data_IF_085740677088
#
_entry.id   IF_085740677088
#
_cell.length_a   1.000
_cell.length_b   1.000
_cell.length_c   1.000
_cell.angle_alpha   90.00
_cell.angle_beta   90.00
_cell.angle_gamma   90.00
#
_symmetry.space_group_name_H-M   'P 1'
#
loop_
_entity.id
_entity.type
_entity.pdbx_description
1 polymer ?
#
# COMPACT_ATOMS: atom_id res chain seq x y z
N UNK A 1 13.61 -7.36 3.08
CA UNK A 1 13.32 -6.53 3.62
C UNK A 1 13.49 -6.55 5.16
N UNK A 2 14.61 -7.27 5.52
CA UNK A 2 14.32 -7.94 6.89
C UNK A 2 15.24 -6.76 7.67
N UNK A 3 16.77 -5.71 7.11
CA UNK A 3 17.46 -5.48 7.67
C UNK A 3 17.21 -4.19 8.45
N UNK A 4 16.13 -3.18 8.00
CA UNK A 4 15.74 -2.01 8.34
C UNK A 4 14.73 -2.63 9.61
N UNK A 5 13.57 -3.24 9.40
CA UNK A 5 12.84 -3.43 10.54
C UNK A 5 13.49 -4.47 11.66
N UNK A 6 14.75 -5.17 11.69
CA UNK A 6 15.08 -5.99 12.70
C UNK A 6 16.02 -4.51 13.17
N UNK A 7 17.01 -3.76 12.12
CA UNK A 7 17.96 -2.47 13.28
C UNK A 7 16.85 -1.42 14.07
N UNK A 8 15.43 -1.40 13.33
CA UNK A 8 14.73 -0.41 14.03
C UNK A 8 14.50 -0.43 15.57
N UNK A 9 13.71 -2.61 15.11
CA UNK A 9 13.45 -2.97 16.67
C UNK A 9 14.90 -3.37 17.46
N UNK A 10 15.65 -3.13 17.13
CA UNK A 10 16.83 -3.16 18.07
C UNK A 10 17.21 -2.25 18.64
N UNK A 11 17.19 -1.01 17.81
CA UNK A 11 17.38 0.38 18.35
C UNK A 11 16.41 0.60 19.63
N UNK A 12 15.43 0.39 19.35
CA UNK A 12 13.81 1.28 19.89
C UNK A 12 14.15 0.03 21.51
N UNK A 13 14.39 -1.24 21.41
CA UNK A 13 14.78 -2.05 22.62
C UNK A 13 15.70 -1.36 23.35
N UNK A 14 16.80 -1.20 22.52
CA UNK A 14 18.04 -0.84 23.73
C UNK A 14 17.85 0.73 24.15
N UNK A 15 17.00 1.72 23.25
CA UNK A 15 16.68 3.11 23.66
C UNK A 15 15.64 2.96 24.99
N UNK A 16 14.56 2.25 24.82
CA UNK A 16 13.47 2.07 25.69
C UNK A 16 13.56 0.92 26.73
N UNK A 17 14.39 0.26 26.44
CA UNK A 17 14.37 -0.54 27.29
C UNK A 17 13.66 -2.02 27.42
N UNK A 18 12.54 -1.63 25.99
CA UNK A 18 11.03 -2.74 25.93
C UNK A 18 11.68 -4.02 25.37
N UNK A 19 10.98 -4.55 26.46
CA UNK A 19 10.91 -6.25 25.97
C UNK A 19 9.68 -7.26 25.52
N UNK A 20 9.57 -7.83 24.18
CA UNK A 20 8.63 -7.94 23.49
C UNK A 20 8.65 -8.29 22.42
N UNK A 21 7.91 -8.76 21.10
CA UNK A 21 7.50 -8.26 20.21
C UNK A 21 7.54 -7.12 19.63
N UNK A 22 8.06 -6.40 18.57
CA UNK A 22 7.89 -5.00 18.88
C UNK A 22 6.97 -4.77 17.67
N UNK A 23 7.14 -5.76 16.10
CA UNK A 23 6.22 -5.52 14.78
C UNK A 23 5.17 -6.23 15.22
N UNK A 24 3.59 -6.08 14.99
CA UNK A 24 2.35 -6.72 14.67
C UNK A 24 2.53 -7.89 13.82
N UNK A 25 2.84 -8.03 12.81
CA UNK A 25 2.98 -9.07 11.56
C UNK A 25 4.34 -8.85 10.51
N UNK A 26 4.39 -9.24 9.89
CA UNK A 26 5.60 -9.80 8.92
C UNK A 26 5.05 -8.36 7.76
N UNK A 27 6.30 -7.79 7.21
CA UNK A 27 5.60 -6.97 6.13
C UNK A 27 5.24 -7.32 4.88
N UNK A 28 4.04 -6.94 4.51
CA UNK A 28 3.53 -7.27 3.29
C UNK A 28 4.16 -6.52 1.97
N UNK A 29 4.65 -7.54 0.78
CA UNK A 29 5.11 -6.67 -0.57
C UNK A 29 3.64 -7.12 -1.73
N UNK A 30 3.87 -6.23 -2.26
CA UNK A 30 2.52 -6.14 -2.99
C UNK A 30 3.00 -5.73 -4.47
N UNK A 31 2.32 -6.42 -5.42
CA UNK A 31 3.00 -5.86 -6.98
C UNK A 31 1.70 -5.12 -7.39
N UNK A 32 2.26 -4.05 -7.48
CA UNK A 32 0.77 -2.49 -7.95
C UNK A 32 0.99 -2.76 -9.78
N UNK A 33 0.23 -2.37 -10.34
CA UNK A 33 0.46 -2.07 -11.80
C UNK A 33 0.77 -0.61 -11.49
N UNK A 34 0.67 -0.21 -12.81
CA UNK A 34 1.64 1.57 -13.20
C UNK A 34 0.17 2.69 -13.05
N UNK A 35 0.98 3.57 -12.73
CA UNK A 35 0.05 4.89 -13.01
C UNK A 35 -1.07 4.38 -11.93
N UNK A 36 -2.54 4.64 -12.20
CA UNK A 36 -3.56 5.34 -11.71
C UNK A 36 -3.24 4.22 -10.13
N UNK A 37 -3.05 3.19 -10.15
CA UNK A 37 -3.08 1.80 -8.87
C UNK A 37 -2.17 2.70 -8.33
N UNK A 38 -1.07 3.28 -8.51
CA UNK A 38 0.12 3.79 -7.77
C UNK A 38 -0.39 5.40 -7.10
N UNK A 39 -0.87 6.46 -7.78
CA UNK A 39 -1.56 7.01 -7.11
C UNK A 39 -2.58 6.49 -5.88
N UNK A 40 -3.46 5.68 -6.21
CA UNK A 40 -4.04 5.24 -5.58
C UNK A 40 -3.71 4.62 -3.97
N UNK A 41 -2.62 3.64 -4.47
CA UNK A 41 -1.92 3.20 -3.32
C UNK A 41 -1.18 4.07 -2.20
N UNK A 42 -0.62 5.11 -3.20
CA UNK A 42 -0.36 6.47 -2.47
C UNK A 42 -0.72 7.38 -1.80
N UNK A 43 -2.66 7.35 -2.47
CA UNK A 43 -3.61 8.00 -2.01
C UNK A 43 -3.82 7.47 -0.30
N UNK A 44 -4.67 5.87 0.02
CA UNK A 44 -4.13 5.06 0.70
C UNK A 44 -3.32 5.56 1.89
N UNK A 45 -1.87 5.89 1.56
CA UNK A 45 -0.83 5.74 2.73
C UNK A 45 -1.52 6.70 3.47
N UNK A 46 -1.47 8.24 2.78
CA UNK A 46 -1.59 9.29 3.00
C UNK A 46 -2.82 10.08 3.38
N UNK A 47 -3.78 9.15 3.35
CA UNK A 47 -5.20 8.94 4.08
C UNK A 47 -4.85 8.05 5.22
N UNK A 48 -4.04 7.39 5.83
CA UNK A 48 -3.92 6.66 7.07
C UNK A 48 -3.81 7.20 8.43
N UNK A 49 -2.82 8.59 8.35
CA UNK A 49 -3.24 9.24 9.60
C UNK A 49 -4.62 9.98 10.26
N UNK A 50 -5.51 10.43 8.47
CA UNK A 50 -6.79 10.97 8.99
C UNK A 50 -7.98 9.31 9.52
N UNK A 51 -7.62 7.93 8.80
CA UNK A 51 -7.73 7.44 9.27
C UNK A 51 -8.31 6.69 10.24
N UNK A 52 -6.92 6.63 10.69
CA UNK A 52 -6.37 6.62 12.45
C UNK A 52 -7.12 7.45 13.53
N UNK A 53 -7.53 8.27 12.80
CA UNK A 53 -8.23 9.63 13.61
C UNK A 53 -7.10 10.49 14.36
N UNK A 54 -5.90 10.31 14.08
CA UNK A 54 -4.65 10.91 14.16
C UNK A 54 -4.54 12.89 14.11
N UNK A 55 -5.17 12.74 12.60
CA UNK A 55 -5.54 14.53 12.13
C UNK A 55 -6.65 14.72 10.99
N UNK A 56 -7.35 15.48 11.22
CA UNK A 56 -8.10 16.09 10.64
C UNK A 56 -8.56 16.35 9.05
N UNK A 57 -7.23 16.46 8.86
CA UNK A 57 -6.79 15.98 7.13
C UNK A 57 -5.62 15.74 6.81
N UNK A 58 -5.33 15.32 5.73
CA UNK A 58 -3.76 14.52 5.58
C UNK A 58 -2.71 15.63 5.43
N UNK A 59 -2.62 17.17 5.04
CA UNK A 59 -2.21 17.71 5.31
C UNK A 59 -1.63 18.15 6.40
N UNK A 60 -2.27 18.13 7.97
CA UNK A 60 -1.87 17.84 8.99
C UNK A 60 -0.91 17.05 9.72
N UNK A 61 -0.72 16.08 8.78
CA UNK A 61 0.62 14.67 9.42
C UNK A 61 1.79 14.88 8.43
N UNK A 62 2.79 15.82 9.37
CA UNK A 62 3.90 15.76 8.63
C UNK A 62 4.92 14.88 7.94
N UNK A 63 4.57 13.49 8.90
CA UNK A 63 5.36 12.44 8.37
C UNK A 63 4.54 11.52 7.16
N UNK A 64 4.35 12.29 6.05
CA UNK A 64 3.66 11.75 4.49
C UNK A 64 4.76 12.39 3.61
N UNK A 65 4.45 11.49 2.70
CA UNK A 65 4.90 12.42 1.43
C UNK A 65 3.61 12.92 0.91
N UNK A 66 2.48 13.41 1.69
CA UNK A 66 1.50 14.50 1.12
C UNK A 66 2.18 15.87 0.90
N UNK A 67 2.87 16.38 1.64
CA UNK A 67 3.19 17.61 1.47
C UNK A 67 3.69 17.57 0.58
N UNK A 68 4.69 17.11 -0.37
CA UNK A 68 5.31 16.73 -1.66
C UNK A 68 4.65 16.58 -2.23
N UNK A 69 3.81 15.29 -2.58
CA UNK A 69 3.08 15.50 -4.03
C UNK A 69 1.73 16.32 -3.78
N UNK A 70 1.17 16.50 -2.87
CA UNK A 70 0.39 17.26 -3.03
C UNK A 70 0.55 19.19 -3.09
N UNK A 71 0.77 19.38 -2.48
CA UNK A 71 1.70 20.82 -2.44
C UNK A 71 3.00 21.43 -2.78
N UNK A 72 3.73 20.50 -3.29
CA UNK A 72 5.23 20.67 -4.08
C UNK A 72 6.22 20.80 -2.70
N UNK A 73 6.27 20.99 -1.51
CA UNK A 73 7.20 20.86 -0.46
C UNK A 73 8.46 20.41 -0.69
N UNK A 74 9.60 21.08 -0.41
CA UNK A 74 11.15 20.41 -0.97
C UNK A 74 11.16 19.55 0.78
N UNK A 75 11.88 18.41 0.28
CA UNK A 75 12.51 17.70 0.95
C UNK A 75 13.53 16.60 0.95
N UNK A 76 14.61 16.62 1.04
CA UNK A 76 15.67 15.95 0.58
C UNK A 76 15.65 14.37 0.86
N UNK A 77 15.09 13.84 1.80
CA UNK A 77 14.56 12.28 1.94
C UNK A 77 13.93 11.89 1.05
N UNK A 78 13.01 12.32 0.14
CA UNK A 78 12.21 12.04 -1.04
C UNK A 78 12.31 12.25 -2.36
N UNK A 79 12.55 11.06 -2.81
CA UNK A 79 12.31 11.03 -4.33
C UNK A 79 10.72 11.53 -4.49
N UNK A 80 10.67 12.19 -5.57
CA UNK A 80 9.62 12.82 -6.32
C UNK A 80 9.41 11.36 -7.64
N UNK A 81 8.44 10.39 -7.49
CA UNK A 81 7.86 10.09 -9.04
C UNK A 81 7.29 10.53 -9.75
N UNK A 82 7.85 10.03 -11.30
CA UNK A 82 7.54 11.04 -12.64
C UNK A 82 6.52 10.73 -12.78
N UNK A 83 5.59 9.93 -12.42
CA UNK A 83 4.07 10.03 -12.26
C UNK A 83 3.85 11.23 -11.44
N UNK A 84 3.98 11.68 -10.43
CA UNK A 84 3.66 13.20 -9.88
C UNK A 84 4.05 14.38 -10.85
N UNK A 85 4.80 14.42 -11.01
CA UNK A 85 5.53 15.28 -12.26
C UNK A 85 4.70 15.32 -13.51
N UNK A 86 4.43 13.91 -13.96
CA UNK A 86 3.30 14.46 -14.91
C UNK A 86 2.04 14.69 -14.61
N UNK A 87 1.89 14.90 -13.32
CA UNK A 87 0.86 15.77 -12.54
C UNK A 87 1.17 16.69 -12.11
N UNK A 88 2.04 17.68 -12.57
CA UNK A 88 3.05 18.41 -11.47
C UNK A 88 4.14 19.01 -12.45
N UNK A 89 3.69 20.18 -13.55
CA UNK A 89 5.35 21.26 -13.85
C UNK A 89 3.90 22.46 -12.97
N UNK A 90 2.81 22.56 -12.76
CA UNK A 90 1.89 23.55 -12.55
C UNK A 90 1.21 23.19 -11.70
N UNK A 91 0.64 24.35 -11.18
CA UNK A 91 -0.25 24.33 -9.60
C UNK A 91 -1.32 23.72 -10.04
N UNK A 92 -2.29 24.52 -11.50
CA UNK A 92 -3.22 23.16 -11.85
C UNK A 92 -3.38 21.98 -11.56
N UNK A 93 -2.37 21.59 -11.54
CA UNK A 93 -1.83 19.86 -11.46
C UNK A 93 -1.93 19.07 -10.24
N UNK A 94 -1.88 19.94 -9.41
CA UNK A 94 -1.86 19.49 -8.34
C UNK A 94 -2.84 19.72 -7.26
N UNK A 95 -3.91 20.64 -8.04
CA UNK A 95 -5.33 20.80 -7.81
C UNK A 95 -5.81 19.16 -8.04
N UNK A 96 -5.86 18.57 -9.10
CA UNK A 96 -6.11 17.29 -9.51
C UNK A 96 -5.33 15.84 -8.13
N UNK A 97 -4.13 15.89 -8.24
CA UNK A 97 -4.25 15.27 -7.24
C UNK A 97 -4.53 15.69 -5.62
N UNK A 98 -5.10 16.91 -5.04
CA UNK A 98 -5.24 16.63 -3.86
C UNK A 98 -7.44 16.89 -4.39
N UNK A 99 -7.97 17.03 -5.42
CA UNK A 99 -9.34 16.43 -5.57
C UNK A 99 -9.22 14.88 -5.76
N UNK A 100 -8.37 14.03 -6.31
CA UNK A 100 -8.63 12.92 -5.99
C UNK A 100 -8.25 12.32 -4.77
N UNK A 101 -7.23 12.85 -3.71
CA UNK A 101 -7.52 12.39 -2.46
C UNK A 101 -8.62 12.23 -1.98
N UNK A 102 -9.03 13.41 -2.16
CA UNK A 102 -10.36 14.33 -1.37
C UNK A 102 -11.90 12.90 -1.93
N UNK A 103 -11.78 12.90 -3.22
CA UNK A 103 -12.69 11.85 -3.88
C UNK A 103 -12.49 10.69 -3.07
N UNK A 104 -10.89 9.68 -2.41
CA UNK A 104 -10.49 8.58 -2.11
C UNK A 104 -10.92 8.87 -0.48
N UNK A 105 -11.04 9.84 0.37
CA UNK A 105 -11.17 9.76 1.41
C UNK A 105 -12.58 9.75 1.87
N UNK A 106 -14.01 10.53 0.55
CA UNK A 106 -14.90 9.90 0.52
C UNK A 106 -15.72 8.58 0.39
N UNK A 107 -14.74 7.51 0.10
CA UNK A 107 -14.65 6.18 -0.74
C UNK A 107 -13.85 5.67 0.49
N UNK A 108 -13.93 5.33 1.60
CA UNK A 108 -12.86 4.84 2.63
C UNK A 108 -12.76 3.49 2.73
N UNK A 109 -14.25 2.86 2.31
CA UNK A 109 -13.83 1.50 2.04
C UNK A 109 -13.29 1.01 0.92
N UNK A 110 -13.37 1.78 -0.25
CA UNK A 110 -12.99 1.04 -1.78
C UNK A 110 -11.26 0.35 -1.60
N UNK A 111 -10.31 0.72 -1.06
CA UNK A 111 -9.44 0.19 -0.84
C UNK A 111 -9.38 -0.57 0.53
N UNK A 112 -9.76 -0.49 1.33
CA UNK A 112 -9.89 -1.35 2.76
C UNK A 112 -9.71 -2.40 2.84
N UNK A 113 -10.55 -3.08 2.20
CA UNK A 113 -10.84 -4.48 2.10
C UNK A 113 -10.06 -5.52 0.86
N UNK A 114 -9.96 -5.00 0.01
CA UNK A 114 -9.12 -4.79 -0.94
C UNK A 114 -7.27 -5.52 -0.72
N UNK A 115 -7.17 -4.04 -0.15
CA UNK A 115 -5.68 -4.59 0.06
C UNK A 115 -4.90 -5.68 1.14
N UNK A 116 -5.85 -5.88 2.09
CA UNK A 116 -5.74 -6.47 2.84
C UNK A 116 -5.80 -8.48 2.55
N UNK A 117 -6.45 -8.69 1.15
CA UNK A 117 -6.48 -9.75 0.59
C UNK A 117 -6.18 -10.24 -0.65
N UNK A 118 -5.19 -9.29 -1.08
CA UNK A 118 -4.59 -9.12 -2.30
C UNK A 118 -3.01 -9.63 -2.77
N UNK A 119 -2.59 -9.73 -3.58
CA UNK A 119 -1.06 -10.06 -3.74
C UNK A 119 -0.67 -9.55 -4.94
N UNK A 120 -1.78 -8.48 -5.83
CA UNK A 120 -1.62 -7.94 -6.66
C UNK A 120 -2.14 -6.99 -6.72
N UNK A 121 -2.34 -5.86 -7.24
CA UNK A 121 -3.39 -4.82 -7.88
C UNK A 121 -3.20 -4.10 -9.23
N UNK A 122 -3.99 -4.45 -9.74
CA UNK A 122 -3.99 -4.10 -11.42
C UNK A 122 -5.79 -4.12 -12.15
N UNK A 123 -5.64 -3.82 -13.14
CA UNK A 123 -6.51 -4.35 -14.32
C UNK A 123 -6.49 -5.54 -14.49
N UNK A 124 -7.72 -6.47 -15.15
CA UNK A 124 -7.25 -8.22 -15.16
C UNK A 124 -6.87 -8.07 -16.62
N UNK A 125 -6.58 -7.62 -17.07
CA UNK A 125 -5.13 -7.66 -18.02
C UNK A 125 -3.95 -7.81 -17.12
N UNK A 126 -3.52 -6.88 -16.52
CA UNK A 126 -2.25 -6.83 -15.64
C UNK A 126 -2.20 -8.03 -14.61
N UNK A 127 -3.19 -8.51 -14.00
CA UNK A 127 -3.29 -9.91 -13.17
C UNK A 127 -3.09 -11.04 -14.13
N UNK A 128 -3.68 -10.49 -15.36
CA UNK A 128 -3.42 -12.41 -16.17
C UNK A 128 -2.25 -12.34 -16.70
N UNK A 129 -1.67 -11.38 -16.78
CA UNK A 129 0.29 -11.22 -17.49
C UNK A 129 0.90 -10.87 -16.14
N UNK A 130 1.05 -10.80 -15.38
CA UNK A 130 1.58 -10.76 -14.08
C UNK A 130 1.61 -12.46 -13.97
N UNK A 131 0.57 -13.28 -13.60
CA UNK A 131 0.19 -14.84 -13.78
C UNK A 131 1.02 -15.39 -14.76
N UNK A 132 1.12 -15.38 -15.57
CA UNK A 132 1.15 -15.93 -17.16
C UNK A 132 3.05 -15.48 -16.82
N UNK A 133 3.56 -14.57 -17.00
CA UNK A 133 5.34 -13.91 -16.24
C UNK A 133 5.48 -14.81 -15.05
N UNK A 134 4.98 -14.90 -14.33
CA UNK A 134 5.73 -14.59 -12.79
C UNK A 134 5.19 -15.84 -12.55
N UNK A 135 4.00 -16.58 -12.64
CA UNK A 135 3.18 -17.95 -11.68
C UNK A 135 2.79 -17.19 -10.51
N UNK A 136 2.84 -16.02 -10.82
CA UNK A 136 1.74 -15.52 -9.17
C UNK A 136 0.45 -15.58 -9.44
N UNK A 137 -0.43 -15.93 -8.35
CA UNK A 137 -1.62 -15.46 -7.84
C UNK A 137 -2.24 -14.20 -7.39
N UNK A 138 -2.71 -13.37 -7.60
CA UNK A 138 -3.83 -12.14 -7.30
C UNK A 138 -4.00 -12.17 -5.53
N UNK A 139 -4.80 -13.72 -5.35
CA UNK A 139 -5.25 -14.05 -4.14
C UNK A 139 -4.49 -14.74 -3.34
N UNK A 140 -4.62 -14.02 -1.84
CA UNK A 140 -4.17 -15.25 -0.95
C UNK A 140 -4.58 -16.29 -0.50
N UNK A 141 -3.74 -17.38 -0.91
CA UNK A 141 -4.44 -19.14 -0.60
C UNK A 141 -4.99 -18.61 0.86
N UNK A 142 -6.18 -19.32 1.16
CA UNK A 142 -6.53 -19.66 2.56
C UNK A 142 -4.91 -20.90 3.12
N UNK A 143 -4.78 -20.40 4.59
CA UNK A 143 -3.48 -20.88 5.29
C UNK A 143 -4.62 -22.01 5.76
N UNK A 144 -3.37 -23.25 5.64
CA UNK A 144 -3.96 -24.35 6.07
C UNK A 144 -3.41 -25.64 4.94
N UNK A 145 -3.77 -27.52 5.14
CA UNK A 145 -3.62 -28.12 3.89
C UNK A 145 -4.06 -28.31 3.14
N UNK A 146 -3.79 -28.17 1.67
CA UNK A 146 -4.83 -28.08 0.74
C UNK A 146 -5.73 -29.16 1.13
N UNK A 147 -7.26 -29.06 0.63
CA UNK A 147 -8.07 -30.08 0.62
C UNK A 147 -7.98 -31.08 0.01
N UNK A 148 -7.97 -32.17 0.35
CA UNK A 148 -8.24 -33.55 -0.87
C UNK A 148 -9.01 -33.51 -1.16
N UNK A 149 -8.61 -33.52 -2.87
CA UNK A 149 -9.74 -33.83 -3.54
C UNK A 149 -10.04 -35.32 -3.61
N UNK A 150 -11.67 -35.76 -3.54
CA UNK A 150 -12.39 -36.39 -3.70
C UNK A 150 -12.14 -37.39 -4.71
N UNK A 151 -11.20 -38.41 -4.80
CA UNK A 151 -10.79 -38.88 -5.71
C UNK A 151 -12.21 -39.77 -5.45
N UNK A 152 -13.06 -39.50 -7.31
CA UNK A 152 -14.24 -40.61 -7.33
C UNK A 152 -13.84 -41.60 -7.36
N UNK A 153 -14.54 -42.44 -5.80
CA UNK A 153 -14.76 -43.85 -5.71
C UNK A 153 -15.85 -44.54 -6.68
N UNK A 154 -15.24 -44.71 -8.13
CA UNK A 154 -16.59 -45.19 -9.06
C UNK A 154 -17.09 -47.22 -8.51
N UNK A 155 -18.19 -47.35 -8.16
CA UNK A 155 -18.42 -48.34 -8.07
C UNK A 155 -17.75 -49.82 -7.92
N UNK A 156 -18.13 -50.40 -6.82
CA UNK A 156 -18.45 -51.69 -6.69
C UNK A 156 -19.67 -51.65 -5.93
#
# INVERSE_FOLDING_TARGET
>A
MISINLSYAQHYKKKYKYTGHFWQDRYKSIIISKDEYLLACGSYVELNPVRAGMVKAPKDYPWSSYGINAYGKKDDLIDRHIIFDKLSTDESVRKEYRSFVQKMQRQPESMRGEMDHRTIYGGSAFIQDVHKQYKLDAGIKKRGRPRKEKSDVENK
#
